data_IF_480392518862
#
_entry.id   IF_480392518862
#
_cell.length_a   1.000
_cell.length_b   1.000
_cell.length_c   1.000
_cell.angle_alpha   90.00
_cell.angle_beta   90.00
_cell.angle_gamma   90.00
#
_symmetry.space_group_name_H-M   'P 1'
#
loop_
_entity.id
_entity.type
_entity.pdbx_description
1 polymer ?
#
# COMPACT_ATOMS: atom_id res chain seq x y z
N UNK A 1 -9.46 19.52 23.22
CA UNK A 1 -8.47 18.63 21.89
C UNK A 1 -8.38 17.19 22.25
N UNK A 2 -8.71 16.79 21.16
CA UNK A 2 -8.65 15.26 20.52
C UNK A 2 -7.18 14.20 20.31
N UNK A 3 -7.24 13.55 21.04
CA UNK A 3 -6.27 12.72 20.77
C UNK A 3 -5.69 12.42 19.35
N UNK A 4 -4.91 11.84 19.56
CA UNK A 4 -4.75 10.95 18.10
C UNK A 4 -5.09 9.51 18.47
N UNK A 5 -5.68 8.60 17.61
CA UNK A 5 -6.10 7.34 17.19
C UNK A 5 -5.58 6.82 16.94
N UNK A 6 -5.45 5.49 17.23
CA UNK A 6 -4.93 4.41 16.19
C UNK A 6 -6.09 3.84 15.28
N UNK A 7 -5.99 3.59 13.76
CA UNK A 7 -6.50 3.22 12.93
C UNK A 7 -5.45 1.46 12.19
N UNK A 8 -6.75 1.01 13.18
CA UNK A 8 -6.68 -0.77 12.68
C UNK A 8 -6.73 -0.89 11.10
N UNK A 9 -5.86 -1.43 10.73
CA UNK A 9 -5.48 -2.20 9.12
C UNK A 9 -5.28 -3.75 9.29
N UNK A 10 -6.21 -4.07 8.62
CA UNK A 10 -6.85 -5.71 8.55
C UNK A 10 -5.84 -6.12 7.55
N UNK A 11 -4.91 -7.27 7.75
CA UNK A 11 -4.37 -8.15 7.27
C UNK A 11 -5.40 -8.86 5.86
N UNK A 12 -5.48 -9.02 4.85
CA UNK A 12 -5.93 -9.89 4.15
C UNK A 12 -4.70 -10.55 3.40
N UNK A 13 -4.16 -11.56 4.26
CA UNK A 13 -3.51 -12.72 4.22
C UNK A 13 -4.41 -14.13 3.46
N UNK A 14 -4.56 -13.38 1.90
CA UNK A 14 -5.64 -14.95 1.56
C UNK A 14 -5.27 -15.06 0.23
N UNK A 15 -5.48 -15.96 -0.62
CA UNK A 15 -4.94 -16.54 -1.60
C UNK A 15 -5.64 -16.19 -2.99
N UNK A 16 -7.03 -15.24 -2.48
CA UNK A 16 -7.59 -14.97 -4.15
C UNK A 16 -8.32 -13.53 -3.90
N UNK A 17 -8.40 -12.26 -4.98
CA UNK A 17 -8.90 -11.37 -4.95
C UNK A 17 -10.45 -11.42 -4.43
N UNK A 18 -11.35 -12.67 -4.92
CA UNK A 18 -12.68 -12.69 -4.24
C UNK A 18 -12.85 -13.10 -2.84
N UNK A 19 -11.39 -13.97 -2.16
CA UNK A 19 -11.46 -13.99 -0.88
C UNK A 19 -11.38 -12.63 -0.23
N UNK A 20 -10.63 -11.61 -0.62
CA UNK A 20 -10.03 -10.65 -0.09
C UNK A 20 -11.45 -9.56 0.45
N UNK A 21 -12.03 -9.73 -1.31
CA UNK A 21 -13.12 -8.50 -1.41
C UNK A 21 -14.30 -9.23 -0.19
N UNK A 22 -14.64 -10.53 -0.04
CA UNK A 22 -15.34 -11.07 1.06
C UNK A 22 -15.00 -10.91 2.43
N UNK A 23 -13.91 -10.81 2.98
CA UNK A 23 -13.41 -10.54 4.06
C UNK A 23 -13.65 -8.79 4.29
N UNK A 24 -12.82 -8.37 3.19
CA UNK A 24 -13.28 -7.05 3.32
C UNK A 24 -14.54 -6.21 3.42
N UNK A 25 -15.76 -7.22 3.22
CA UNK A 25 -17.21 -6.67 2.84
C UNK A 25 -17.74 -7.01 4.01
N UNK A 26 -17.43 -8.13 4.95
CA UNK A 26 -17.36 -8.90 5.99
C UNK A 26 -17.12 -7.87 7.51
N UNK A 27 -16.21 -7.58 7.37
CA UNK A 27 -15.61 -6.25 8.15
C UNK A 27 -16.66 -4.86 8.03
N UNK A 28 -16.93 -4.85 7.36
CA UNK A 28 -17.50 -3.84 6.84
C UNK A 28 -17.38 -2.16 7.21
N UNK A 29 -18.19 -1.61 7.84
CA UNK A 29 -17.77 -0.23 7.97
C UNK A 29 -16.66 -0.13 9.21
N UNK A 30 -16.19 -0.86 9.91
CA UNK A 30 -15.34 -1.17 11.34
C UNK A 30 -14.09 -0.81 10.79
N UNK A 31 -13.85 -1.11 9.68
CA UNK A 31 -12.27 -1.28 9.12
C UNK A 31 -12.23 -0.69 7.53
N UNK A 32 -12.00 0.89 7.38
CA UNK A 32 -11.73 0.56 5.84
C UNK A 32 -10.54 0.96 5.29
N UNK A 33 -9.15 -0.12 6.06
CA UNK A 33 -8.00 -0.08 6.08
C UNK A 33 -7.35 -1.42 5.88
N UNK A 34 -6.95 -1.44 4.79
CA UNK A 34 -6.80 -3.33 4.52
C UNK A 34 -4.88 -3.28 3.97
N UNK A 35 -4.48 -4.46 4.38
CA UNK A 35 -2.86 -4.58 4.22
C UNK A 35 -2.97 -5.77 3.44
N UNK A 36 -2.40 -5.44 1.91
CA UNK A 36 -2.15 -6.51 0.82
C UNK A 36 -1.04 -6.78 1.17
N UNK A 37 -0.47 -8.20 0.92
CA UNK A 37 1.43 -8.69 1.34
C UNK A 37 1.60 -9.47 -0.28
N UNK A 38 2.56 -10.23 0.08
CA UNK A 38 3.25 -10.76 -0.82
C UNK A 38 2.38 -12.08 -1.61
N UNK A 39 1.60 -13.15 -0.18
CA UNK A 39 1.05 -13.96 -1.14
C UNK A 39 -0.13 -13.57 -1.91
N UNK A 40 -0.77 -12.07 -1.09
CA UNK A 40 -2.09 -12.37 -2.16
C UNK A 40 -1.73 -11.04 -3.33
N UNK A 41 -0.57 -10.24 -3.28
CA UNK A 41 -0.29 -9.48 -4.14
C UNK A 41 0.66 -10.54 -5.49
N UNK A 42 1.06 -11.24 -4.84
CA UNK A 42 1.98 -12.35 -6.33
C UNK A 42 1.04 -13.14 -6.45
N UNK A 43 -0.06 -13.65 -6.01
CA UNK A 43 -1.23 -14.30 -6.67
C UNK A 43 -2.18 -13.76 -7.69
N UNK A 44 -2.68 -12.07 -7.39
CA UNK A 44 -3.52 -11.28 -7.93
C UNK A 44 -3.09 -10.14 -9.01
N UNK A 45 -1.60 -9.91 -8.40
CA UNK A 45 -1.22 -8.86 -9.16
C UNK A 45 -1.85 -7.63 -8.43
N UNK A 46 -1.52 -6.75 -9.20
CA UNK A 46 -2.24 -4.96 -8.86
C UNK A 46 -3.46 -5.00 -8.76
N UNK A 47 -4.00 -5.79 -9.78
CA UNK A 47 -5.58 -5.79 -9.65
C UNK A 47 -6.33 -6.08 -7.84
N UNK A 48 -6.34 -6.90 -7.56
CA UNK A 48 -6.16 -6.86 -5.77
C UNK A 48 -6.33 -5.29 -5.42
N UNK A 49 -5.38 -4.88 -5.33
CA UNK A 49 -5.69 -3.42 -4.91
C UNK A 49 -6.46 -2.11 -6.03
N UNK A 50 -6.22 -2.33 -6.96
CA UNK A 50 -7.85 -1.64 -7.61
C UNK A 50 -8.92 -1.99 -7.27
N UNK A 51 -9.23 -3.22 -7.20
CA UNK A 51 -10.59 -3.96 -6.57
C UNK A 51 -11.04 -3.18 -5.44
N UNK A 52 -9.62 -3.42 -4.51
CA UNK A 52 -10.08 -2.98 -3.17
C UNK A 52 -10.35 -1.31 -2.96
N UNK A 53 -9.89 -0.96 -4.10
CA UNK A 53 -10.10 0.88 -4.11
C UNK A 53 -11.58 1.31 -4.49
N UNK A 54 -11.90 0.42 -5.51
CA UNK A 54 -12.80 0.90 -6.78
C UNK A 54 -13.81 0.06 -5.93
N UNK A 55 -14.40 -0.81 -5.80
CA UNK A 55 -15.43 -1.39 -5.30
C UNK A 55 -15.71 -1.22 -3.89
N UNK A 56 -14.56 -1.06 -2.73
CA UNK A 56 -14.88 -0.61 -1.65
C UNK A 56 -14.44 0.52 -0.91
N UNK A 57 -14.19 0.99 -1.54
CA UNK A 57 -13.34 2.65 -1.21
C UNK A 57 -12.53 2.85 -0.61
N UNK A 58 -11.92 1.56 -0.42
CA UNK A 58 -10.66 1.17 0.97
C UNK A 58 -9.83 1.56 0.91
N UNK A 59 -9.13 1.86 1.76
CA UNK A 59 -6.84 2.11 1.87
C UNK A 59 -6.48 1.08 1.77
N UNK A 60 -5.38 0.96 1.18
CA UNK A 60 -4.31 0.16 1.05
C UNK A 60 -3.20 0.45 1.26
N UNK A 61 -2.70 -0.62 2.42
CA UNK A 61 -1.09 -0.64 2.87
C UNK A 61 -0.64 -1.77 2.10
N UNK A 62 0.53 -1.30 1.00
CA UNK A 62 0.74 -2.04 0.12
C UNK A 62 2.09 -2.94 0.93
N UNK A 63 1.97 -4.10 1.57
CA UNK A 63 3.73 -4.16 2.58
C UNK A 63 3.79 -5.88 1.80
N UNK A 64 4.99 -5.21 0.68
CA UNK A 64 5.54 -5.74 -0.21
C UNK A 64 7.48 -5.99 0.08
N UNK A 65 7.62 -4.86 1.22
CA UNK A 65 9.16 -4.51 2.00
C UNK A 65 9.93 -4.66 0.68
N UNK A 66 9.76 -3.70 -0.62
CA UNK A 66 10.65 -3.53 -0.86
C UNK A 66 12.09 -3.33 -0.76
N UNK A 67 12.80 -3.83 -0.96
CA UNK A 67 14.56 -3.95 -0.70
C UNK A 67 15.49 -4.43 -2.35
N UNK A 68 15.95 -3.28 -2.56
CA UNK A 68 16.75 -3.50 -4.16
C UNK A 68 17.68 -2.25 -4.06
N UNK A 69 18.30 -2.35 -5.40
CA UNK A 69 19.08 -1.20 -5.28
C UNK A 69 17.79 0.23 -6.15
N UNK A 70 18.68 1.35 -5.21
CA UNK A 70 17.73 2.18 -5.10
C UNK A 70 17.18 3.04 -6.24
N UNK A 71 17.56 2.67 -7.81
CA UNK A 71 16.58 3.09 -9.12
C UNK A 71 15.85 2.28 -8.94
N UNK A 72 15.22 0.72 -8.28
CA UNK A 72 14.54 -0.13 -8.67
C UNK A 72 13.76 0.13 -7.81
N UNK A 73 13.86 0.08 -6.58
CA UNK A 73 12.72 0.15 -5.63
C UNK A 73 12.39 2.19 -5.74
N UNK A 74 13.11 2.98 -6.73
CA UNK A 74 12.51 4.32 -6.80
C UNK A 74 10.99 3.80 -8.15
N UNK A 75 11.70 2.63 -8.99
CA UNK A 75 10.31 2.28 -10.08
C UNK A 75 9.36 1.90 -8.93
N UNK A 76 9.70 0.92 -8.28
CA UNK A 76 8.86 -0.22 -7.73
C UNK A 76 7.91 0.94 -6.99
N UNK A 77 8.35 1.62 -5.82
CA UNK A 77 7.44 3.02 -5.50
C UNK A 77 6.72 3.77 -5.54
N UNK A 78 6.72 4.30 -7.31
CA UNK A 78 5.98 4.59 -8.21
C UNK A 78 4.72 4.04 -8.59
N UNK A 79 5.22 3.17 -9.04
CA UNK A 79 3.85 2.22 -9.53
C UNK A 79 3.37 1.73 -7.93
N UNK A 80 3.66 1.52 -7.40
CA UNK A 80 2.62 1.45 -5.91
C UNK A 80 1.61 2.35 -5.71
N UNK A 81 2.31 4.07 -5.91
CA UNK A 81 2.23 5.15 -5.83
C UNK A 81 0.52 5.11 -6.89
N UNK A 82 0.92 4.99 -7.77
CA UNK A 82 0.02 4.99 -9.22
C UNK A 82 -0.91 4.21 -8.86
N UNK A 83 -1.17 2.46 -8.16
CA UNK A 83 -2.30 2.10 -7.75
C UNK A 83 -2.86 2.68 -7.15
N UNK A 84 -2.76 3.49 -6.36
CA UNK A 84 -3.36 4.26 -5.12
C UNK A 84 -2.84 3.60 -3.87
N UNK A 85 -1.61 2.68 -3.46
CA UNK A 85 -1.74 2.37 -2.03
C UNK A 85 -1.42 3.41 -1.34
N UNK A 86 -1.34 3.81 -0.09
CA UNK A 86 -1.30 4.73 1.04
C UNK A 86 -0.51 4.91 1.89
N UNK A 87 -0.01 3.59 1.98
CA UNK A 87 1.40 3.35 2.95
C UNK A 87 1.85 1.80 2.06
N UNK A 88 3.17 1.75 1.76
CA UNK A 88 3.72 0.86 1.57
C UNK A 88 5.05 0.46 2.51
N UNK A 89 5.39 -0.43 2.36
CA UNK A 89 7.02 -0.36 3.08
C UNK A 89 8.18 -1.01 2.66
N UNK A 90 9.43 -0.55 3.23
CA UNK A 90 10.73 -0.63 2.01
C UNK A 90 11.61 -1.16 3.57
N UNK A 91 12.28 -2.07 3.02
CA UNK A 91 13.61 -2.32 3.86
C UNK A 91 14.16 -1.79 4.19
N UNK A 92 14.27 -2.10 6.09
CA UNK A 92 15.52 -0.84 6.38
C UNK A 92 17.07 -1.37 6.18
N UNK A 93 17.11 -2.85 5.85
CA UNK A 93 18.58 -3.26 6.03
C UNK A 93 19.14 -2.52 4.32
N UNK A 94 18.24 -2.12 3.45
CA UNK A 94 18.57 -1.55 2.19
C UNK A 94 19.53 -0.54 2.16
N UNK A 95 19.47 0.30 3.58
CA UNK A 95 20.71 1.33 3.35
C UNK A 95 19.85 2.61 3.24
N UNK A 96 21.11 3.66 3.28
CA UNK A 96 20.25 5.27 3.64
C UNK A 96 19.90 5.93 1.96
N UNK A 97 20.89 5.02 0.94
CA UNK A 97 20.38 6.01 -0.25
C UNK A 97 19.47 5.11 -1.48
N UNK A 98 18.85 3.97 -0.29
CA UNK A 98 17.69 3.00 -0.95
C UNK A 98 16.44 4.15 -0.45
N UNK A 99 16.25 4.11 0.99
CA UNK A 99 15.35 5.26 1.27
C UNK A 99 15.52 5.90 1.16
N UNK A 100 16.04 7.04 0.77
CA UNK A 100 16.09 8.66 0.41
C UNK A 100 15.38 8.25 -0.96
N UNK A 101 15.64 7.83 -1.67
CA UNK A 101 15.39 7.34 -3.09
C UNK A 101 13.88 7.15 -2.75
N UNK A 102 13.49 5.95 -2.18
CA UNK A 102 11.83 5.64 -2.31
C UNK A 102 11.12 7.17 -1.75
N UNK A 103 11.52 7.33 -0.70
CA UNK A 103 10.77 8.72 -0.11
C UNK A 103 10.72 9.58 -1.13
N UNK A 104 11.94 9.99 -1.99
CA UNK A 104 11.92 11.07 -3.30
C UNK A 104 10.49 10.41 -4.30
N UNK A 105 10.89 9.27 -4.58
CA UNK A 105 9.58 8.72 -5.42
C UNK A 105 8.23 8.89 -4.96
N UNK A 106 8.03 8.73 -3.78
CA UNK A 106 7.05 8.59 -3.15
C UNK A 106 6.45 9.81 -2.78
N UNK A 107 7.29 11.00 -2.71
CA UNK A 107 6.78 12.38 -2.91
C UNK A 107 6.32 13.63 -3.84
N UNK A 108 6.97 12.68 -5.26
CA UNK A 108 7.33 12.94 -6.68
C UNK A 108 5.80 12.34 -6.73
N UNK A 109 5.33 11.07 -6.39
CA UNK A 109 3.89 10.98 -6.84
C UNK A 109 2.67 11.33 -6.56
N UNK A 110 2.90 11.86 -5.36
CA UNK A 110 2.11 12.45 -4.62
C UNK A 110 1.73 13.96 -5.54
N UNK A 111 3.47 14.40 -5.67
CA UNK A 111 2.96 15.71 -6.24
C UNK A 111 2.28 15.73 -7.59
N UNK A 112 2.07 14.46 -8.20
CA UNK A 112 1.46 14.74 -9.65
C UNK A 112 0.14 14.27 -9.72
N UNK A 113 -0.63 14.58 -8.68
CA UNK A 113 -2.04 14.53 -8.62
C UNK A 113 -2.91 13.75 -8.07
N UNK A 114 -2.25 13.08 -7.29
CA UNK A 114 -3.11 12.35 -6.34
C UNK A 114 -3.91 12.85 -4.91
N UNK A 115 -3.36 14.39 -4.86
CA UNK A 115 -3.94 14.69 -3.81
C UNK A 115 -3.75 14.32 -2.60
N UNK A 116 -2.66 13.54 -2.16
CA UNK A 116 -2.72 13.10 -0.86
C UNK A 116 -1.18 12.99 -0.59
N UNK A 117 -0.47 13.48 0.30
CA UNK A 117 0.98 13.49 0.32
C UNK A 117 1.70 12.06 1.00
N UNK A 118 2.48 11.31 0.92
CA UNK A 118 2.56 10.50 0.87
C UNK A 118 3.65 10.82 2.28
N UNK A 119 3.14 9.74 3.49
CA UNK A 119 3.76 10.24 4.38
C UNK A 119 4.85 8.67 4.90
N UNK A 120 6.27 8.76 5.42
CA UNK A 120 7.14 7.66 5.51
C UNK A 120 7.08 7.65 6.51
#
# INVERSE_FOLDING_TARGET
MRAARAIPIVALDVPSTQHALRLARTVGSSCRFFKVGSELFTAEGPDVVRALREELGAEVFLDLKFHDIPNTVAGAVRSAARLGARLLTVHASGGLPMLETAQRAAADEAGSGCGVPFRS
#
